data_IF_287542071392
#
_entry.id   IF_287542071392
#
_cell.length_a   1.000
_cell.length_b   1.000
_cell.length_c   1.000
_cell.angle_alpha   90.00
_cell.angle_beta   90.00
_cell.angle_gamma   90.00
#
_symmetry.space_group_name_H-M   'P 1'
#
loop_
_entity.id
_entity.type
_entity.pdbx_description
1 polymer ?
#
# COMPACT_ATOMS: atom_id res chain seq x y z
N UNK A 1 -10.79 -31.71 -8.65
CA UNK A 1 -11.08 -30.20 -8.47
C UNK A 1 -9.74 -29.83 -8.55
N UNK A 2 -9.63 -29.17 -10.06
CA UNK A 2 -8.18 -29.11 -10.68
C UNK A 2 -7.38 -27.81 -9.78
N UNK A 3 -6.65 -27.50 -8.91
CA UNK A 3 -5.74 -26.26 -7.80
C UNK A 3 -5.85 -25.42 -9.46
N UNK A 4 -6.28 -24.16 -9.48
CA UNK A 4 -5.67 -23.36 -10.35
C UNK A 4 -4.50 -22.46 -9.73
N UNK A 5 -3.61 -22.88 -10.45
CA UNK A 5 -2.24 -21.97 -9.55
C UNK A 5 -2.46 -20.55 -10.55
N UNK A 6 -2.48 -19.69 -9.58
CA UNK A 6 -2.29 -18.52 -9.82
C UNK A 6 -0.88 -17.84 -10.62
N UNK A 7 -1.23 -17.10 -11.35
CA UNK A 7 0.37 -16.28 -11.90
C UNK A 7 1.00 -15.51 -10.65
N UNK A 8 2.26 -15.17 -10.69
CA UNK A 8 2.73 -14.38 -9.80
C UNK A 8 2.11 -12.85 -9.64
N UNK A 9 1.77 -12.31 -10.99
CA UNK A 9 0.87 -10.94 -11.17
C UNK A 9 -0.09 -11.44 -10.58
N UNK A 10 -1.13 -12.52 -10.14
CA UNK A 10 -2.48 -12.57 -9.63
C UNK A 10 -2.14 -12.46 -8.24
N UNK A 11 -1.04 -13.39 -7.72
CA UNK A 11 -0.58 -13.73 -6.52
C UNK A 11 -0.04 -12.28 -5.94
N UNK A 12 0.60 -11.37 -6.39
CA UNK A 12 0.97 -10.06 -6.04
C UNK A 12 -0.25 -9.11 -5.69
N UNK A 13 -1.29 -8.92 -7.32
CA UNK A 13 -2.28 -8.49 -6.91
C UNK A 13 -3.54 -8.76 -5.66
N UNK A 14 -3.54 -9.56 -5.57
CA UNK A 14 -4.49 -10.37 -4.37
C UNK A 14 -4.12 -9.48 -3.09
N UNK A 15 -2.58 -9.20 -3.30
CA UNK A 15 -2.06 -8.65 -1.77
C UNK A 15 -2.96 -6.99 -1.51
N UNK A 16 -3.36 -6.05 -2.80
CA UNK A 16 -3.25 -4.77 -2.67
C UNK A 16 -4.24 -4.26 -1.96
N UNK A 17 -5.37 -5.20 -1.71
CA UNK A 17 -7.15 -4.78 -0.75
C UNK A 17 -6.30 -4.63 0.61
N UNK A 18 -5.50 -5.57 0.63
CA UNK A 18 -5.01 -5.69 2.54
C UNK A 18 -3.84 -4.57 2.39
N UNK A 19 -2.64 -4.32 1.45
CA UNK A 19 -1.76 -3.55 1.56
C UNK A 19 -2.52 -1.95 1.93
N UNK A 20 -3.99 -1.82 0.67
CA UNK A 20 -4.43 -0.34 0.97
C UNK A 20 -4.67 -0.11 2.23
N UNK A 21 -5.74 -1.32 2.75
CA UNK A 21 -6.43 -0.84 4.01
C UNK A 21 -5.43 -0.75 5.00
N UNK A 22 -4.20 -1.52 5.40
CA UNK A 22 -3.20 -0.89 6.04
C UNK A 22 -2.51 0.14 5.94
N UNK A 23 -2.30 0.79 4.97
CA UNK A 23 -2.06 2.04 4.44
C UNK A 23 -2.92 3.56 4.86
N UNK A 24 -4.14 2.90 4.45
CA UNK A 24 -5.53 3.44 4.90
C UNK A 24 -5.55 4.08 6.35
N UNK A 25 -4.97 2.94 7.28
CA UNK A 25 -5.09 2.72 8.92
C UNK A 25 -3.67 3.94 9.45
N UNK A 26 -2.61 3.84 8.74
CA UNK A 26 -1.46 4.30 9.05
C UNK A 26 -1.54 6.01 8.73
N UNK A 27 -2.32 6.16 7.46
CA UNK A 27 -2.53 7.51 6.99
C UNK A 27 -3.05 8.30 7.70
N UNK A 28 -4.39 7.34 8.39
CA UNK A 28 -5.70 8.24 8.92
C UNK A 28 -4.77 8.49 10.78
N UNK A 29 -4.04 7.01 11.08
CA UNK A 29 -3.25 7.96 12.52
C UNK A 29 -2.63 8.47 12.59
N UNK A 30 -2.04 9.31 11.32
CA UNK A 30 -0.98 10.57 11.27
C UNK A 30 -1.73 12.33 11.52
N UNK A 31 -1.05 12.75 12.71
CA UNK A 31 -1.46 14.08 13.72
C UNK A 31 -1.73 14.97 12.53
N UNK A 32 -0.95 15.01 10.98
CA UNK A 32 -1.18 15.88 10.50
C UNK A 32 -1.97 16.18 9.47
N UNK A 33 -3.20 15.81 9.41
CA UNK A 33 -4.36 15.66 8.40
C UNK A 33 -4.44 15.90 7.20
N UNK A 34 -4.17 17.21 7.36
CA UNK A 34 -4.49 18.37 6.32
C UNK A 34 -3.45 19.50 6.40
N UNK A 35 -2.26 19.67 6.45
CA UNK A 35 -0.80 20.47 5.99
C UNK A 35 -0.78 19.96 4.38
N UNK A 36 -0.83 21.60 3.70
CA UNK A 36 -0.92 21.84 2.47
C UNK A 36 0.76 21.83 2.13
N UNK A 37 1.83 21.01 1.30
CA UNK A 37 2.75 21.24 0.88
C UNK A 37 2.75 22.40 -0.39
N UNK A 38 2.98 23.58 -0.41
CA UNK A 38 3.39 24.44 -1.02
C UNK A 38 4.61 24.08 -1.68
N UNK A 39 4.50 24.00 -3.35
CA UNK A 39 5.55 23.54 -3.91
C UNK A 39 5.55 22.75 -5.27
N UNK A 40 4.58 21.79 -5.06
CA UNK A 40 4.51 21.03 -5.58
C UNK A 40 3.18 20.17 -6.11
N UNK A 41 2.35 20.90 -6.99
CA UNK A 41 0.48 21.27 -6.54
C UNK A 41 0.35 20.48 -5.68
N UNK A 42 -0.62 21.16 -5.66
CA UNK A 42 -1.97 21.05 -4.33
C UNK A 42 -2.21 19.89 -3.98
N UNK A 43 -1.12 18.49 -3.95
CA UNK A 43 -1.91 17.55 -2.92
C UNK A 43 -1.29 17.37 -1.64
N UNK A 44 -2.66 16.96 -0.70
CA UNK A 44 -2.92 17.14 0.51
C UNK A 44 -1.32 16.04 0.91
N UNK A 45 -0.93 16.56 1.96
CA UNK A 45 0.25 15.69 2.40
C UNK A 45 -0.07 14.62 2.40
N UNK A 46 -1.24 13.86 3.08
CA UNK A 46 -1.90 12.39 3.02
C UNK A 46 -1.61 11.87 2.34
N UNK A 47 -1.87 11.87 1.26
CA UNK A 47 -1.64 11.49 -0.40
C UNK A 47 -0.05 10.64 -0.32
N UNK A 48 1.02 11.58 -0.31
CA UNK A 48 2.68 11.34 -0.19
C UNK A 48 2.90 9.77 1.23
N UNK A 49 2.25 10.32 2.16
CA UNK A 49 2.38 9.01 3.17
C UNK A 49 1.62 7.85 2.98
N UNK A 50 0.22 7.96 2.14
CA UNK A 50 -0.30 7.25 1.89
C UNK A 50 -0.22 5.61 1.12
N UNK A 51 0.66 6.58 -0.37
CA UNK A 51 1.62 6.14 -1.25
C UNK A 51 3.27 5.13 -0.80
N UNK A 52 3.13 5.64 0.57
CA UNK A 52 4.81 5.12 0.80
C UNK A 52 4.15 3.95 1.65
N UNK A 53 3.19 4.45 2.08
CA UNK A 53 2.81 3.43 3.93
C UNK A 53 2.28 1.94 2.41
N UNK A 54 1.56 2.32 1.49
CA UNK A 54 0.91 1.18 0.94
C UNK A 54 2.46 0.58 0.27
N UNK A 55 3.27 1.02 -0.47
CA UNK A 55 4.44 0.21 -0.94
C UNK A 55 5.14 -0.16 0.27
N UNK A 56 5.17 0.24 1.38
CA UNK A 56 5.91 -0.79 2.55
C UNK A 56 5.28 -1.70 3.00
N UNK A 57 3.92 -1.49 3.28
CA UNK A 57 2.55 -2.80 2.95
C UNK A 57 2.76 -3.72 1.82
N UNK A 58 2.90 -3.37 0.95
CA UNK A 58 2.92 -4.56 -0.37
C UNK A 58 4.14 -5.21 -0.18
N UNK A 59 5.44 -4.56 0.32
CA UNK A 59 6.55 -5.16 0.68
C UNK A 59 7.09 -6.44 1.47
N UNK A 60 5.94 -6.11 2.34
CA UNK A 60 5.62 -6.67 3.79
C UNK A 60 5.36 -7.70 3.44
N UNK A 61 3.73 -7.76 2.97
CA UNK A 61 2.92 -8.71 2.44
C UNK A 61 3.28 -9.47 1.22
N UNK A 62 4.38 -9.27 0.81
CA UNK A 62 4.79 -9.97 -0.76
C UNK A 62 6.03 -10.90 -0.06
N UNK A 63 7.06 -10.26 1.11
CA UNK A 63 7.71 -10.94 1.69
C UNK A 63 7.23 -12.01 2.57
N UNK A 64 6.30 -12.31 3.39
CA UNK A 64 5.45 -12.66 4.22
C UNK A 64 5.04 -14.21 3.46
N UNK A 65 4.29 -14.02 2.22
CA UNK A 65 3.73 -14.66 0.94
C UNK A 65 4.81 -15.70 0.26
N UNK A 66 6.12 -15.04 0.59
CA UNK A 66 7.47 -15.66 -0.13
C UNK A 66 7.39 -15.30 -1.88
N UNK A 67 6.53 -14.08 -2.02
CA UNK A 67 6.72 -13.27 -3.48
C UNK A 67 8.15 -12.81 -3.90
N UNK A 68 8.66 -12.06 -2.78
CA UNK A 68 9.36 -11.31 -2.74
C UNK A 68 10.57 -11.22 -1.22
N UNK A 69 11.93 -11.28 -1.59
CA UNK A 69 12.81 -11.71 -0.68
C UNK A 69 13.65 -10.28 -0.79
#
# INVERSE_FOLDING_TARGET
MKKVELTYEQQINALIPEASKLADMRTKALPYKTEWRTGLGSILYNWDYWTQFFHEEMNKLAREAGLRR
#
